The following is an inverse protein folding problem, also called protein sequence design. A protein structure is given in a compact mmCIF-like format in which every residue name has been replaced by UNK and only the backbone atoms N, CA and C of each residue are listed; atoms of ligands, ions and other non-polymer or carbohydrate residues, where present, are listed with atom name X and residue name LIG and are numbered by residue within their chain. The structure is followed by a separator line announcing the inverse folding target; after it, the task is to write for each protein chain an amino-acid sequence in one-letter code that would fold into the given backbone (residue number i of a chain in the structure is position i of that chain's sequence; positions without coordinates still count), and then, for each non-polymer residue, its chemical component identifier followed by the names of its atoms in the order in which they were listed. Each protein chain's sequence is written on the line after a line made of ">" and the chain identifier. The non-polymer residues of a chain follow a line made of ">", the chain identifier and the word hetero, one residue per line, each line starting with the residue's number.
data_IF_787280595281
#
_entry.id   IF_787280595281
#
_cell.length_a   1.000
_cell.length_b   1.000
_cell.length_c   1.000
_cell.angle_alpha   90.00
_cell.angle_beta   90.00
_cell.angle_gamma   90.00
#
_symmetry.space_group_name_H-M   'P 1'
#
loop_
_entity.id
_entity.type
_entity.pdbx_description
1 polymer ?
#
# COMPACT_ATOMS: atom_id res chain seq x y z
N UNK A 1 -11.60 -64.85 19.90
CA UNK A 1 -10.47 -64.23 20.03
C UNK A 1 -10.33 -64.12 18.35
N UNK A 2 -10.35 -62.85 17.82
CA UNK A 2 -10.26 -62.75 16.61
C UNK A 2 -10.42 -61.23 16.35
N UNK A 3 -8.95 -60.75 15.74
CA UNK A 3 -8.20 -59.37 16.13
C UNK A 3 -8.88 -58.49 14.65
N UNK A 4 -9.38 -57.44 15.68
CA UNK A 4 -9.27 -55.90 14.24
C UNK A 4 -8.01 -55.54 14.10
N UNK A 5 -7.75 -55.23 12.63
CA UNK A 5 -6.68 -54.72 12.25
C UNK A 5 -7.01 -53.22 11.96
N UNK A 6 -7.10 -52.51 12.50
CA UNK A 6 -6.63 -50.87 12.43
C UNK A 6 -5.32 -50.76 11.05
N UNK A 7 -5.31 -50.25 10.47
CA UNK A 7 -5.40 -48.60 10.17
C UNK A 7 -4.97 -48.69 8.92
N UNK A 8 -5.63 -47.28 8.79
CA UNK A 8 -5.28 -46.34 7.77
C UNK A 8 -3.87 -45.17 7.56
N UNK A 9 -3.18 -45.71 6.33
CA UNK A 9 -1.36 -45.30 6.43
C UNK A 9 -1.59 -44.38 4.61
N UNK A 10 -2.89 -44.74 4.15
CA UNK A 10 -2.65 -43.59 2.52
C UNK A 10 -3.08 -42.27 2.31
N UNK A 11 -3.88 -42.23 3.46
CA UNK A 11 -4.49 -40.63 3.66
C UNK A 11 -3.59 -39.58 4.18
N UNK A 12 -2.48 -39.98 4.82
CA UNK A 12 -1.68 -38.84 5.27
C UNK A 12 -0.78 -38.99 4.49
N UNK A 13 -0.21 -39.07 3.43
CA UNK A 13 0.63 -39.44 2.33
C UNK A 13 0.10 -38.19 1.29
N UNK A 14 -1.19 -38.01 1.21
CA UNK A 14 -1.57 -36.91 -0.03
C UNK A 14 -1.88 -35.64 0.76
N UNK A 15 -2.24 -35.74 1.96
CA UNK A 15 -2.27 -34.22 2.56
C UNK A 15 -1.04 -33.43 2.90
N UNK A 16 -0.17 -34.29 3.61
CA UNK A 16 0.96 -34.06 3.56
C UNK A 16 1.80 -33.16 2.19
N UNK A 17 1.98 -34.46 1.23
CA UNK A 17 2.41 -33.70 -0.17
C UNK A 17 1.78 -32.92 -0.42
N UNK A 18 0.18 -32.60 -0.18
CA UNK A 18 -0.58 -31.47 -0.90
C UNK A 18 0.53 -30.48 0.22
N UNK A 19 0.34 -30.39 1.54
CA UNK A 19 0.65 -29.01 2.24
C UNK A 19 2.22 -28.81 1.90
N UNK A 20 2.95 -30.27 1.43
CA UNK A 20 4.56 -29.48 1.49
C UNK A 20 4.71 -28.99 0.36
N UNK A 21 3.94 -28.98 -1.33
CA UNK A 21 3.90 -27.95 -2.41
C UNK A 21 2.88 -27.11 -2.49
N UNK A 22 2.14 -26.50 -1.55
CA UNK A 22 1.23 -25.38 -1.02
C UNK A 22 2.28 -24.58 -0.42
N UNK A 23 3.21 -25.14 -0.06
CA UNK A 23 4.07 -24.16 1.64
C UNK A 23 5.33 -23.38 0.57
N UNK A 24 5.33 -23.80 -1.04
CA UNK A 24 6.49 -22.80 -2.02
C UNK A 24 5.65 -21.73 -2.28
N UNK A 25 4.43 -21.86 -2.13
CA UNK A 25 3.50 -20.33 -2.82
C UNK A 25 3.07 -19.60 -2.33
N UNK A 26 2.91 -19.55 -1.09
CA UNK A 26 2.86 -18.22 -0.30
C UNK A 26 3.64 -18.06 0.36
N UNK A 27 3.96 -16.72 -0.35
CA UNK A 27 4.71 -15.08 0.95
C UNK A 27 3.73 -15.20 2.00
N UNK A 28 4.53 -15.90 3.33
CA UNK A 28 4.49 -14.96 4.60
C UNK A 28 3.49 -14.23 4.48
N UNK A 29 2.13 -15.14 4.75
CA UNK A 29 0.91 -14.21 5.83
C UNK A 29 1.06 -13.51 6.87
N UNK A 30 2.40 -13.79 8.15
CA UNK A 30 2.82 -12.97 8.38
C UNK A 30 4.02 -11.75 8.21
N UNK A 31 4.87 -12.04 7.26
CA UNK A 31 5.24 -10.35 6.87
C UNK A 31 4.38 -9.45 5.75
N UNK A 32 3.09 -10.11 5.53
CA UNK A 32 1.96 -9.09 4.51
C UNK A 32 1.47 -8.28 5.82
N UNK A 33 1.12 -9.07 6.84
CA UNK A 33 0.07 -8.37 7.98
C UNK A 33 1.20 -7.19 8.75
N UNK A 34 2.36 -7.79 8.87
CA UNK A 34 3.65 -7.20 9.51
C UNK A 34 4.03 -5.59 8.64
N UNK A 35 4.03 -5.71 7.20
CA UNK A 35 4.34 -5.05 6.41
C UNK A 35 3.00 -3.67 6.58
N UNK A 36 2.07 -4.12 6.51
CA UNK A 36 0.37 -3.74 6.44
C UNK A 36 0.53 -2.83 7.79
N UNK A 37 0.64 -3.55 8.84
CA UNK A 37 0.76 -2.92 10.16
C UNK A 37 1.56 -1.45 10.33
N UNK A 38 2.76 -2.26 9.68
CA UNK A 38 3.97 -0.75 9.81
C UNK A 38 3.60 0.08 8.64
N UNK A 39 2.71 -0.13 7.88
CA UNK A 39 1.78 1.05 6.29
C UNK A 39 1.08 1.50 7.29
N UNK A 40 0.19 1.53 8.18
CA UNK A 40 -0.72 1.78 8.86
C UNK A 40 -0.35 2.36 10.08
N UNK A 41 0.50 2.25 10.57
CA UNK A 41 1.34 3.44 11.89
C UNK A 41 2.57 4.39 10.67
N UNK A 42 2.80 4.12 10.20
CA UNK A 42 3.51 5.04 9.36
C UNK A 42 3.04 6.27 8.65
N UNK A 43 1.34 5.78 8.31
CA UNK A 43 0.46 6.28 7.93
C UNK A 43 0.01 7.63 9.05
N UNK A 44 -0.37 7.26 10.15
CA UNK A 44 -0.42 7.76 11.02
C UNK A 44 0.67 9.65 11.51
N UNK A 45 1.41 8.75 11.30
CA UNK A 45 2.56 9.92 11.40
C UNK A 45 2.80 10.94 9.96
N UNK A 46 2.25 9.82 9.28
CA UNK A 46 2.53 11.10 7.79
C UNK A 46 1.32 11.99 8.03
N UNK A 47 0.22 11.76 8.18
CA UNK A 47 -0.94 12.49 8.48
C UNK A 47 -0.76 13.71 9.36
N UNK A 48 0.26 13.37 10.65
CA UNK A 48 0.39 14.76 11.80
C UNK A 48 1.26 15.46 11.06
N UNK A 49 2.13 14.72 10.39
CA UNK A 49 2.98 15.54 9.58
C UNK A 49 2.90 16.57 8.37
N UNK A 50 1.82 15.77 7.63
CA UNK A 50 0.96 17.05 6.84
C UNK A 50 -0.14 18.14 7.79
N UNK A 51 -0.71 17.87 8.54
CA UNK A 51 -1.32 18.78 9.49
C UNK A 51 -0.10 19.76 9.97
N UNK A 52 0.51 19.89 10.59
CA UNK A 52 1.77 20.50 11.50
C UNK A 52 2.19 21.09 9.94
N UNK A 53 2.53 20.81 8.98
CA UNK A 53 3.09 21.74 7.29
C UNK A 53 1.84 22.33 7.04
N UNK A 54 0.68 21.88 7.16
CA UNK A 54 -0.52 23.05 7.10
C UNK A 54 -0.84 24.03 7.45
N UNK A 55 -0.83 24.17 9.03
CA UNK A 55 -0.24 24.99 10.15
C UNK A 55 0.62 25.93 9.87
N UNK A 56 1.98 25.63 9.61
CA UNK A 56 3.04 26.02 9.48
C UNK A 56 3.49 27.17 7.73
N UNK A 57 3.15 26.69 6.50
CA UNK A 57 2.84 27.35 5.07
C UNK A 57 1.54 27.73 5.37
N UNK A 58 1.33 28.43 5.05
CA UNK A 58 0.07 29.48 4.39
C UNK A 58 0.03 29.29 2.74
N UNK A 59 -0.99 28.66 2.96
CA UNK A 59 -1.08 28.19 1.25
C UNK A 59 -0.32 27.58 0.18
N UNK A 60 0.15 27.33 -0.93
CA UNK A 60 0.87 26.20 -1.47
C UNK A 60 2.15 26.24 -1.07
N UNK A 61 2.37 25.22 -0.56
CA UNK A 61 4.34 24.91 -0.16
C UNK A 61 4.56 23.56 -0.31
N UNK A 62 5.95 23.15 -1.29
CA UNK A 62 6.33 21.90 -1.41
C UNK A 62 6.38 21.10 -0.63
N UNK A 63 6.90 20.83 0.68
CA UNK A 63 6.66 20.03 1.62
C UNK A 63 5.64 19.92 2.20
N UNK A 64 4.23 20.73 1.77
CA UNK A 64 3.15 20.05 1.68
C UNK A 64 2.63 19.30 0.76
N UNK A 65 3.00 19.58 -0.82
CA UNK A 65 2.64 19.00 -1.38
C UNK A 65 3.72 17.35 -1.71
N UNK A 66 4.65 17.25 -0.85
CA UNK A 66 5.42 16.21 -1.43
C UNK A 66 4.55 15.62 0.11
N UNK A 67 4.10 15.86 1.06
CA UNK A 67 3.66 14.99 2.22
C UNK A 67 2.06 14.33 1.85
N UNK A 68 1.68 15.25 0.86
CA UNK A 68 0.09 14.69 0.52
C UNK A 68 0.49 13.63 -0.37
N UNK A 69 1.76 13.64 -1.31
CA UNK A 69 1.99 12.42 -2.03
C UNK A 69 2.35 11.11 -1.24
N UNK A 70 3.26 11.20 -0.48
CA UNK A 70 3.47 10.03 0.45
C UNK A 70 2.63 9.65 1.05
N UNK A 71 1.68 10.36 1.82
CA UNK A 71 -0.30 10.02 2.34
C UNK A 71 -0.79 8.97 1.66
N UNK A 72 -0.32 10.05 -0.02
CA UNK A 72 -1.41 9.17 -0.93
C UNK A 72 -0.93 7.74 -1.40
N UNK A 73 0.55 7.70 -1.21
CA UNK A 73 0.73 6.49 -1.65
C UNK A 73 1.25 5.34 -0.83
N UNK A 74 1.14 5.80 0.75
CA UNK A 74 0.81 4.90 1.52
C UNK A 74 -0.85 3.92 1.52
N UNK A 75 -1.68 5.31 1.16
CA UNK A 75 -3.13 4.16 0.69
C UNK A 75 -3.52 3.52 -0.10
N UNK A 76 -2.47 3.47 -1.26
CA UNK A 76 -2.26 2.83 -2.40
C UNK A 76 -1.44 1.13 -1.90
N UNK A 77 -0.81 1.30 -0.94
CA UNK A 77 0.30 0.58 -0.37
C UNK A 77 -0.66 -0.71 0.69
N UNK A 78 -2.04 0.33 1.31
CA UNK A 78 -2.77 -0.34 2.42
C UNK A 78 -4.14 -0.68 1.05
N UNK A 79 -4.26 -0.97 -0.26
CA UNK A 79 -5.09 -0.90 -1.13
C UNK A 79 -6.29 0.05 -1.54
N UNK A 80 -6.02 0.94 -0.33
CA UNK A 80 -6.74 2.02 -0.48
C UNK A 80 -6.54 3.16 -1.41
N UNK A 81 -6.97 2.72 -2.63
CA UNK A 81 -6.38 3.46 -3.90
C UNK A 81 -7.73 4.35 -4.50
N UNK A 82 -8.55 4.86 -3.87
CA UNK A 82 -9.31 6.12 -4.31
C UNK A 82 -8.88 6.75 -3.23
N UNK A 83 -8.85 6.48 -1.86
CA UNK A 83 -8.32 7.77 -0.96
C UNK A 83 -6.89 8.00 -1.50
N UNK A 84 -5.87 7.09 -1.86
CA UNK A 84 -4.46 7.13 -2.04
C UNK A 84 -4.65 8.40 -3.65
N UNK A 85 -5.28 8.22 -4.74
CA UNK A 85 -5.60 8.86 -5.55
C UNK A 85 -6.12 10.34 -5.45
N UNK A 86 -6.92 10.53 -4.29
CA UNK A 86 -7.59 11.85 -3.80
C UNK A 86 -6.32 12.73 -3.09
N UNK A 87 -5.24 12.30 -2.49
CA UNK A 87 -4.13 12.73 -2.03
C UNK A 87 -3.12 13.22 -3.41
N UNK A 88 -3.04 12.70 -3.88
CA UNK A 88 -1.98 12.44 -5.28
C UNK A 88 -3.06 14.05 -6.83
N UNK A 89 -4.10 13.99 -6.36
CA UNK A 89 -4.55 14.54 -7.03
C UNK A 89 -4.68 16.29 -6.17
N UNK A 90 -4.78 16.39 -5.38
CA UNK A 90 -4.39 17.61 -4.14
C UNK A 90 -2.75 18.02 -4.21
N UNK A 91 -2.29 16.59 -4.39
CA UNK A 91 -0.63 17.17 -4.38
C UNK A 91 -0.58 17.69 -5.96
N UNK A 92 -0.85 17.71 -7.26
CA UNK A 92 -1.01 17.75 -8.32
C UNK A 92 -1.30 19.36 -8.64
N UNK A 93 -2.64 19.84 -7.74
CA UNK A 93 -3.10 20.90 -7.46
C UNK A 93 -2.07 21.87 -6.99
N UNK A 94 -1.32 21.27 -6.19
CA UNK A 94 -0.38 22.37 -4.96
C UNK A 94 0.87 22.52 -6.00
N UNK A 95 1.05 21.43 -6.68
CA UNK A 95 2.51 22.05 -7.69
C UNK A 95 1.94 22.42 -8.88
N UNK A 96 0.88 22.74 -9.10
CA UNK A 96 0.73 24.00 -10.62
C UNK A 96 0.06 25.02 -9.97
N UNK A 97 -0.05 25.29 -8.28
CA UNK A 97 0.22 26.38 -8.12
C UNK A 97 1.47 26.91 -7.66
N UNK A 98 2.23 25.96 -7.28
CA UNK A 98 3.56 26.20 -7.15
C UNK A 98 4.68 26.40 -8.18
N UNK A 99 4.21 25.84 -9.29
CA UNK A 99 5.06 25.74 -10.05
C UNK A 99 4.27 26.01 -11.76
N UNK A 100 4.50 26.84 -12.63
CA UNK A 100 3.46 26.52 -14.39
C UNK A 100 3.97 25.21 -14.84
N UNK A 101 2.97 24.64 -15.39
CA UNK A 101 2.91 23.77 -15.71
C UNK A 101 4.10 22.22 -16.71
N UNK A 102 5.14 23.07 -16.91
CA UNK A 102 6.47 22.60 -17.40
C UNK A 102 7.47 22.22 -16.13
N UNK A 103 7.13 21.96 -14.65
CA UNK A 103 7.74 21.29 -14.00
C UNK A 103 8.32 19.57 -13.70
N UNK A 104 9.13 19.19 -13.72
CA UNK A 104 9.66 18.15 -12.84
C UNK A 104 8.32 17.52 -11.84
N UNK A 105 8.60 18.27 -11.34
CA UNK A 105 7.70 17.70 -10.07
C UNK A 105 5.65 17.84 -10.55
N UNK A 106 5.51 18.22 -11.36
CA UNK A 106 4.08 18.85 -11.96
C UNK A 106 4.19 17.32 -12.31
N UNK A 107 4.61 16.97 -13.57
CA UNK A 107 5.15 15.72 -14.74
C UNK A 107 5.16 14.63 -13.42
N UNK A 108 5.82 14.46 -12.54
CA UNK A 108 6.16 13.00 -11.49
C UNK A 108 4.34 12.94 -10.74
N UNK A 109 3.68 14.13 -10.32
CA UNK A 109 2.57 13.96 -9.68
C UNK A 109 1.54 13.15 -10.90
N UNK A 110 1.68 13.75 -12.04
CA UNK A 110 0.65 13.40 -13.53
C UNK A 110 0.82 11.31 -13.37
N UNK A 111 2.62 11.60 -13.47
CA UNK A 111 2.70 10.18 -13.59
C UNK A 111 2.27 9.33 -12.31
N UNK A 112 2.43 9.87 -11.02
CA UNK A 112 1.48 8.50 -10.18
C UNK A 112 -0.07 8.78 -10.26
N UNK A 113 -1.20 9.71 -10.35
CA UNK A 113 -1.91 9.65 -11.04
C UNK A 113 -2.07 8.61 -11.93
N UNK A 114 -1.51 8.44 -13.20
CA UNK A 114 -1.57 7.59 -14.18
C UNK A 114 -1.47 5.72 -13.76
N UNK A 115 -0.61 6.11 -13.09
CA UNK A 115 -0.11 4.56 -12.27
C UNK A 115 -1.37 3.96 -11.09
N UNK A 116 -1.93 5.05 -10.88
CA UNK A 116 -2.95 4.67 -9.76
C UNK A 116 -3.87 4.40 -10.56
N UNK A 117 -4.63 4.64 -11.49
CA UNK A 117 -5.84 4.75 -12.80
C UNK A 117 -5.18 3.35 -12.89
N UNK A 118 -4.30 3.18 -13.14
CA UNK A 118 -3.83 1.37 -13.96
C UNK A 118 -4.20 0.40 -12.62
N UNK A 119 -4.18 0.94 -11.36
CA UNK A 119 -4.50 -0.24 -10.84
C UNK A 119 -5.63 -0.63 -9.93
N UNK A 120 -6.40 0.99 -11.21
CA UNK A 120 -8.07 0.38 -10.53
C UNK A 120 -9.16 0.20 -11.41
N UNK A 121 -8.59 -0.86 -12.63
CA UNK A 121 -9.22 -1.21 -13.07
C UNK A 121 -8.38 -2.86 -13.37
#
# INVERSE_FOLDING_TARGET
>A
MGKHPWKSSESSNFKSKLTQRLQIYLPTSGSVYHTLGDARKGLEYLEQALEMRRDLYKGSHPDVAGSLNNVGSVYDTLGDVRKGLEYKVQTLEMYRNLYKESHPDVAKSMINIGMSYERKD
#
